data_IF_737267921981
#
_entry.id   IF_737267921981
#
_cell.length_a   1.000
_cell.length_b   1.000
_cell.length_c   1.000
_cell.angle_alpha   90.00
_cell.angle_beta   90.00
_cell.angle_gamma   90.00
#
_symmetry.space_group_name_H-M   'P 1'
#
loop_
_entity.id
_entity.type
_entity.pdbx_description
1 polymer ?
#
# COMPACT_ATOMS: atom_id res chain seq x y z
N UNK A 1 -5.64 29.31 -22.87
CA UNK A 1 -6.07 27.77 -22.98
C UNK A 1 -5.16 26.95 -23.07
N UNK A 2 -4.41 26.53 -22.56
CA UNK A 2 -3.47 25.21 -22.71
C UNK A 2 -3.75 24.43 -22.73
N UNK A 3 -3.44 23.96 -24.19
CA UNK A 3 -3.90 22.32 -24.96
C UNK A 3 -2.77 21.05 -23.73
N UNK A 4 -3.57 19.92 -23.82
CA UNK A 4 -3.30 19.01 -23.27
C UNK A 4 -1.67 18.49 -23.43
N UNK A 5 -1.52 18.64 -24.66
CA UNK A 5 0.07 18.17 -24.68
C UNK A 5 1.09 19.06 -24.83
N UNK A 6 0.65 20.41 -24.69
CA UNK A 6 1.83 21.60 -24.57
C UNK A 6 2.13 22.17 -22.93
N UNK A 7 3.33 21.75 -23.07
CA UNK A 7 4.23 22.80 -21.89
C UNK A 7 4.37 22.32 -20.45
N UNK A 8 5.24 22.15 -19.67
CA UNK A 8 5.06 22.54 -17.76
C UNK A 8 4.42 23.86 -17.76
N UNK A 9 2.94 23.71 -16.61
CA UNK A 9 2.85 24.97 -16.03
C UNK A 9 3.57 25.14 -14.93
N UNK A 10 3.38 26.35 -15.03
CA UNK A 10 4.22 26.63 -13.11
C UNK A 10 3.76 26.33 -12.16
N UNK A 11 4.06 25.88 -11.11
CA UNK A 11 3.56 25.53 -9.75
C UNK A 11 3.21 24.16 -10.16
N UNK A 12 3.11 23.47 -11.55
CA UNK A 12 2.33 22.09 -11.73
C UNK A 12 3.31 21.17 -11.47
N UNK A 13 3.01 19.57 -10.76
CA UNK A 13 3.90 18.35 -10.57
C UNK A 13 4.05 17.64 -11.78
N UNK A 14 5.33 17.78 -12.24
CA UNK A 14 5.73 16.95 -13.48
C UNK A 14 4.69 16.06 -14.02
N UNK A 15 4.26 15.48 -15.60
CA UNK A 15 3.26 14.65 -15.78
C UNK A 15 4.17 13.25 -15.89
N UNK A 16 3.32 12.93 -14.36
CA UNK A 16 4.35 11.32 -14.79
C UNK A 16 3.35 10.25 -15.38
N UNK A 17 3.76 8.47 -15.71
CA UNK A 17 2.76 7.97 -15.79
C UNK A 17 1.28 7.78 -15.34
N UNK A 18 -0.03 7.76 -16.33
CA UNK A 18 -1.22 7.66 -15.80
C UNK A 18 -1.45 6.45 -14.82
N UNK A 19 -0.78 5.12 -14.99
CA UNK A 19 -0.83 4.31 -13.80
C UNK A 19 0.02 4.11 -13.11
N UNK A 20 -1.22 4.22 -11.60
CA UNK A 20 -0.65 4.15 -10.40
C UNK A 20 -0.61 3.13 -9.92
N UNK A 21 0.55 2.55 -9.50
CA UNK A 21 0.58 0.89 -8.55
C UNK A 21 0.09 0.78 -7.60
N UNK A 22 -0.26 1.75 -6.67
CA UNK A 22 -1.26 1.83 -5.45
C UNK A 22 -2.89 1.22 -6.35
N UNK A 23 -3.08 2.62 -6.46
CA UNK A 23 -4.48 2.12 -7.18
C UNK A 23 -4.68 0.72 -8.31
N UNK A 24 -3.82 0.10 -9.34
CA UNK A 24 -3.82 -0.93 -9.30
C UNK A 24 -3.99 -1.98 -8.79
N UNK A 25 -3.26 -2.05 -7.50
CA UNK A 25 -3.18 -3.19 -6.17
C UNK A 25 -4.53 -2.81 -5.71
N UNK A 26 -5.06 -1.74 -5.20
CA UNK A 26 -6.75 -1.76 -4.90
C UNK A 26 -7.12 -2.31 -6.22
N UNK A 27 -7.57 -1.87 -7.34
CA UNK A 27 -8.02 -2.10 -8.22
C UNK A 27 -8.16 -3.87 -8.32
N UNK A 28 -7.04 -4.51 -8.45
CA UNK A 28 -6.96 -5.90 -8.43
C UNK A 28 -7.42 -6.96 -7.41
N UNK A 29 -7.00 -6.26 -6.17
CA UNK A 29 -7.72 -6.50 -5.13
C UNK A 29 -9.41 -6.65 -5.14
N UNK A 30 -9.72 -5.66 -5.59
CA UNK A 30 -11.43 -6.06 -5.58
C UNK A 30 -11.86 -6.95 -6.68
N UNK A 31 -11.22 -6.82 -7.64
CA UNK A 31 -11.66 -7.91 -9.19
C UNK A 31 -11.14 -8.97 -8.18
N UNK A 32 -10.41 -9.09 -7.89
CA UNK A 32 -10.14 -10.86 -6.94
C UNK A 32 -11.56 -11.12 -5.94
N UNK A 33 -11.91 -10.07 -4.89
CA UNK A 33 -12.92 -10.22 -3.95
C UNK A 33 -14.10 -10.58 -4.46
N UNK A 34 -14.41 -9.60 -5.44
CA UNK A 34 -15.41 -10.14 -5.89
C UNK A 34 -15.67 -10.95 -7.15
N UNK A 35 -14.72 -11.82 -6.97
CA UNK A 35 -14.71 -13.12 -7.85
C UNK A 35 -15.36 -12.77 -9.76
N UNK A 36 -14.23 -11.92 -9.82
CA UNK A 36 -14.64 -11.26 -11.53
C UNK A 36 -14.05 -11.64 -12.36
N UNK A 37 -12.99 -12.59 -11.89
CA UNK A 37 -12.15 -13.12 -13.02
C UNK A 37 -12.67 -14.06 -14.14
N UNK A 38 -14.00 -14.12 -13.78
CA UNK A 38 -14.56 -15.31 -14.94
C UNK A 38 -14.32 -14.93 -16.73
N UNK A 39 -13.80 -13.95 -16.92
CA UNK A 39 -13.61 -13.92 -18.32
C UNK A 39 -12.57 -13.59 -18.74
N UNK A 40 -11.89 -14.07 -19.77
CA UNK A 40 -10.95 -13.57 -20.79
C UNK A 40 -10.25 -12.58 -20.31
N UNK A 41 -10.98 -11.77 -20.73
CA UNK A 41 -10.01 -10.23 -20.69
C UNK A 41 -9.95 -10.04 -18.95
N UNK A 42 -10.83 -10.43 -17.98
CA UNK A 42 -10.28 -10.14 -16.56
C UNK A 42 -9.14 -10.82 -15.62
N UNK A 43 -9.23 -11.78 -16.79
CA UNK A 43 -8.25 -12.75 -16.52
C UNK A 43 -6.53 -12.30 -16.56
N UNK A 44 -7.07 -11.73 -18.22
CA UNK A 44 -5.59 -11.31 -18.95
C UNK A 44 -5.30 -9.85 -17.96
N UNK A 45 -6.27 -9.22 -17.88
CA UNK A 45 -5.97 -8.02 -16.74
C UNK A 45 -5.65 -8.15 -15.87
N UNK A 46 -5.94 -9.25 -15.06
CA UNK A 46 -5.38 -9.63 -13.54
C UNK A 46 -3.59 -9.82 -13.77
N UNK A 47 -3.60 -10.65 -14.05
CA UNK A 47 -1.98 -10.70 -14.85
C UNK A 47 -1.18 -10.09 -15.30
N UNK A 48 -1.61 -9.51 -15.60
CA UNK A 48 -0.95 -7.82 -16.67
C UNK A 48 -0.61 -6.46 -15.27
N UNK A 49 -1.18 -6.95 -14.15
CA UNK A 49 -1.66 -6.11 -13.29
C UNK A 49 -0.60 -6.65 -12.73
N UNK A 50 -0.76 -7.62 -12.14
CA UNK A 50 0.37 -8.73 -11.05
C UNK A 50 1.73 -8.70 -12.10
N UNK A 51 1.95 -8.55 -13.09
CA UNK A 51 3.32 -8.31 -13.51
C UNK A 51 3.83 -6.45 -13.38
N UNK A 52 2.75 -5.93 -13.78
CA UNK A 52 3.09 -4.50 -13.44
C UNK A 52 3.83 -4.24 -12.10
N UNK A 53 3.21 -4.79 -11.15
CA UNK A 53 3.39 -4.64 -9.31
C UNK A 53 4.54 -4.92 -9.14
N UNK A 54 5.01 -6.04 -10.02
CA UNK A 54 5.94 -7.25 -9.88
C UNK A 54 7.44 -6.44 -10.38
N UNK A 55 7.22 -5.64 -11.01
CA UNK A 55 8.43 -4.53 -12.21
C UNK A 55 8.54 -3.64 -11.36
N UNK A 56 7.59 -3.41 -10.59
CA UNK A 56 7.44 -1.83 -9.92
C UNK A 56 8.05 -2.31 -8.84
N UNK A 57 7.92 -3.08 -8.25
CA UNK A 57 9.03 -3.41 -6.59
C UNK A 57 10.37 -3.67 -7.31
N UNK A 58 10.51 -5.00 -8.26
CA UNK A 58 11.78 -5.13 -8.60
C UNK A 58 12.72 -3.88 -8.89
N UNK A 59 12.14 -2.86 -9.53
CA UNK A 59 12.75 -1.85 -10.18
C UNK A 59 13.04 -0.44 -8.62
N UNK A 60 12.15 -0.79 -7.87
CA UNK A 60 12.81 -0.02 -6.27
C UNK A 60 11.83 1.40 -6.48
N UNK A 61 11.31 1.87 -7.86
CA UNK A 61 11.05 3.23 -8.43
C UNK A 61 9.60 3.34 -7.24
N UNK A 62 9.17 2.61 -6.77
CA UNK A 62 8.30 2.93 -5.14
C UNK A 62 8.59 3.32 -3.96
N UNK A 63 10.36 3.78 -3.82
CA UNK A 63 10.50 4.06 -2.97
C UNK A 63 10.57 5.73 -2.52
N UNK A 64 10.29 6.33 -4.07
CA UNK A 64 9.69 7.76 -4.25
C UNK A 64 8.39 7.62 -4.04
N UNK A 65 7.75 7.42 -3.70
CA UNK A 65 6.28 7.00 -3.54
C UNK A 65 5.66 7.21 -5.40
N UNK A 66 4.57 7.80 -5.39
CA UNK A 66 3.80 7.75 -6.77
C UNK A 66 3.53 9.37 -6.92
N UNK A 67 2.45 9.12 -8.36
CA UNK A 67 2.21 9.97 -8.57
C UNK A 67 1.06 10.83 -7.17
N UNK A 68 -0.22 9.94 -6.89
CA UNK A 68 -0.68 10.49 -6.00
C UNK A 68 -0.66 9.72 -4.62
N UNK A 69 0.49 9.17 -4.60
CA UNK A 69 0.62 8.41 -2.87
C UNK A 69 2.34 8.86 -2.69
N UNK A 70 2.58 10.19 -2.02
CA UNK A 70 3.78 10.06 -1.74
C UNK A 70 4.71 9.78 -0.89
N UNK A 71 4.23 8.30 0.17
CA UNK A 71 4.35 7.36 0.74
C UNK A 71 4.55 6.35 0.35
N UNK A 72 6.05 5.72 0.00
CA UNK A 72 6.36 4.06 -0.47
C UNK A 72 5.47 3.26 0.21
N UNK A 73 5.14 3.36 1.79
CA UNK A 73 4.58 2.44 2.53
C UNK A 73 2.76 2.15 2.26
N UNK A 74 2.23 3.21 1.08
CA UNK A 74 0.73 3.07 0.62
C UNK A 74 0.73 2.03 -0.26
N UNK A 75 1.84 2.23 -0.91
CA UNK A 75 2.02 1.05 -2.12
C UNK A 75 2.38 -0.16 -1.48
N UNK A 76 3.71 -0.15 -0.53
CA UNK A 76 3.89 -1.69 0.21
C UNK A 76 2.96 -2.32 0.59
N UNK A 77 1.84 -1.92 1.82
CA UNK A 77 0.41 -1.99 2.11
C UNK A 77 -0.45 -2.34 1.42
N UNK A 78 -0.81 -1.46 0.36
CA UNK A 78 -1.87 -1.86 -0.99
C UNK A 78 -1.10 -3.38 -1.23
N UNK A 79 -0.33 -3.98 -1.89
CA UNK A 79 0.65 -4.81 -1.95
C UNK A 79 0.68 -6.43 -1.57
N UNK A 80 1.04 -5.78 -0.05
CA UNK A 80 0.66 -6.70 1.53
C UNK A 80 -0.41 -7.37 1.70
N UNK A 81 -1.44 -6.51 1.57
CA UNK A 81 -2.74 -7.02 1.27
C UNK A 81 -3.18 -7.72 0.12
N UNK A 82 -2.68 -8.12 -0.64
CA UNK A 82 -2.96 -8.72 -1.86
C UNK A 82 -2.59 -9.93 -1.89
N UNK A 83 -0.95 -10.13 -1.24
CA UNK A 83 -0.44 -11.33 -0.90
C UNK A 83 -0.94 -11.69 0.21
N UNK A 84 -1.23 -11.12 1.25
CA UNK A 84 -2.06 -11.80 2.14
C UNK A 84 -3.66 -12.43 1.98
N UNK A 85 -4.16 -11.86 1.08
CA UNK A 85 -5.39 -12.31 1.33
C UNK A 85 -6.20 -13.26 0.00
N UNK A 86 -4.68 -12.98 -1.35
CA UNK A 86 -4.65 -14.20 -2.68
C UNK A 86 -3.90 -14.26 -2.46
N UNK A 87 -3.19 -15.44 -2.24
CA UNK A 87 -1.83 -15.98 -1.72
C UNK A 87 -1.36 -16.89 -3.31
N UNK A 88 -2.14 -17.16 -3.85
CA UNK A 88 -1.91 -17.98 -5.09
C UNK A 88 -1.55 -16.68 -6.63
N UNK A 89 -2.86 -16.08 -6.07
CA UNK A 89 -2.95 -14.70 -7.43
C UNK A 89 -1.62 -13.98 -7.08
N UNK A 90 -1.73 -13.42 -6.01
CA UNK A 90 -0.24 -12.65 -5.83
C UNK A 90 0.98 -13.31 -5.69
N UNK A 91 1.05 -14.58 -5.68
CA UNK A 91 2.48 -15.56 -5.70
C UNK A 91 3.60 -14.69 -6.13
N UNK A 92 3.51 -13.95 -7.39
CA UNK A 92 4.71 -13.39 -7.46
C UNK A 92 5.03 -12.13 -6.72
N UNK A 93 4.40 -11.58 -6.34
CA UNK A 93 4.31 -10.32 -5.65
C UNK A 93 5.18 -10.19 -4.24
N UNK A 94 4.91 -11.77 -3.34
CA UNK A 94 5.23 -11.79 -1.65
C UNK A 94 6.45 -11.68 -1.31
N UNK A 95 7.38 -12.61 -2.27
CA UNK A 95 8.97 -12.57 -1.91
C UNK A 95 9.75 -10.76 -2.84
N UNK A 96 9.53 -10.52 -3.58
CA UNK A 96 9.26 -8.90 -4.10
C UNK A 96 9.15 -8.09 -2.53
N UNK A 97 8.00 -8.07 -2.51
CA UNK A 97 6.73 -7.31 -1.41
C UNK A 97 7.94 -7.42 -0.37
N UNK A 98 8.38 -8.14 0.32
CA UNK A 98 9.13 -8.18 1.72
C UNK A 98 10.31 -7.93 1.65
N UNK A 99 11.06 -8.41 0.33
CA UNK A 99 12.62 -7.66 0.25
C UNK A 99 12.26 -5.86 0.13
N UNK A 100 11.37 -5.42 -0.25
CA UNK A 100 11.16 -4.36 -0.35
C UNK A 100 10.72 -3.13 0.98
N UNK A 101 10.41 -4.45 1.50
CA UNK A 101 9.55 -4.01 3.09
C UNK A 101 10.93 -3.57 4.00
N UNK A 102 11.79 -4.97 3.49
CA UNK A 102 12.99 -5.16 4.51
C UNK A 102 14.24 -3.57 3.80
N UNK A 103 14.14 -3.12 2.70
CA UNK A 103 14.97 -2.36 2.63
C UNK A 103 14.40 -0.70 2.76
N UNK A 104 12.98 -0.83 2.89
CA UNK A 104 12.35 0.35 3.52
C UNK A 104 12.68 0.71 5.23
N UNK A 105 12.67 -0.56 5.83
CA UNK A 105 13.02 -0.57 7.22
C UNK A 105 14.65 -0.18 7.65
N UNK A 106 15.80 -0.02 6.44
CA UNK A 106 17.05 0.28 7.20
C UNK A 106 17.23 1.62 6.54
N UNK A 107 18.51 1.96 8.00
CA UNK A 107 18.85 3.20 7.27
C UNK A 107 17.82 4.50 8.08
N UNK A 108 18.67 5.89 7.87
CA UNK A 108 17.79 7.08 8.06
C UNK A 108 16.29 6.89 8.51
N UNK A 109 15.76 5.82 7.15
CA UNK A 109 14.37 5.78 6.93
C UNK A 109 13.78 5.14 7.93
N UNK A 110 14.29 4.11 8.61
CA UNK A 110 13.85 3.20 9.49
C UNK A 110 12.67 4.13 10.83
N UNK A 111 13.33 5.22 11.03
CA UNK A 111 12.76 5.82 12.53
C UNK A 111 12.54 7.43 11.75
N UNK A 112 12.51 7.33 10.51
CA UNK A 112 11.90 8.76 9.77
C UNK A 112 10.80 8.27 9.07
N UNK A 113 9.23 9.06 9.44
CA UNK A 113 7.98 9.16 8.63
C UNK A 113 6.78 9.79 9.68
N UNK A 114 5.96 9.56 9.03
CA UNK A 114 4.74 10.35 9.20
C UNK A 114 4.48 8.79 10.46
N UNK A 115 3.12 9.16 11.15
CA UNK A 115 2.36 8.17 12.08
C UNK A 115 1.90 7.27 10.76
N UNK A 116 1.05 7.62 10.04
CA UNK A 116 0.36 6.90 8.98
C UNK A 116 1.32 6.18 8.26
N UNK A 117 2.23 6.50 7.96
CA UNK A 117 3.23 5.55 7.13
C UNK A 117 4.36 4.78 7.94
N UNK A 118 4.05 4.89 9.65
CA UNK A 118 4.87 3.94 10.22
C UNK A 118 3.52 3.12 10.58
N UNK A 119 2.32 3.03 10.98
CA UNK A 119 1.14 2.18 10.65
C UNK A 119 0.75 1.52 9.24
N UNK A 120 1.02 2.31 7.88
CA UNK A 120 1.09 1.06 7.36
C UNK A 120 2.17 0.21 6.70
N UNK A 121 3.83 0.73 7.50
CA UNK A 121 4.57 -0.57 7.42
C UNK A 121 4.28 -1.06 8.06
N UNK A 122 3.82 -0.63 9.45
CA UNK A 122 3.51 -2.03 10.48
C UNK A 122 2.43 -3.28 9.52
N UNK A 123 1.36 -2.70 9.26
CA UNK A 123 0.41 -3.42 8.41
C UNK A 123 1.04 -4.17 7.71
N UNK A 124 1.80 -3.81 6.34
CA UNK A 124 2.43 -4.42 5.30
C UNK A 124 3.26 -5.35 5.85
N UNK A 125 4.13 -5.13 7.16
CA UNK A 125 4.76 -6.49 7.91
C UNK A 125 4.23 -7.56 8.51
N UNK A 126 2.71 -7.15 8.98
CA UNK A 126 1.77 -8.46 9.43
C UNK A 126 1.42 -8.86 8.45
N UNK A 127 0.93 -8.53 7.60
CA UNK A 127 0.45 -9.34 6.18
C UNK A 127 1.42 -10.12 5.67
N UNK A 128 2.90 -9.90 5.49
CA UNK A 128 4.12 -10.44 4.84
C UNK A 128 4.22 -11.06 6.36
N UNK A 129 4.26 -11.50 7.43
CA UNK A 129 5.18 -11.97 8.23
C UNK A 129 6.21 -11.58 8.76
N UNK A 130 6.43 -10.26 8.68
CA UNK A 130 7.83 -9.94 8.77
C UNK A 130 7.97 -9.05 10.27
N UNK A 131 9.11 -9.73 11.34
CA UNK A 131 8.68 -8.75 12.91
C UNK A 131 10.22 -8.15 13.07
N UNK A 132 10.99 -7.67 11.89
CA UNK A 132 12.03 -6.99 12.12
C UNK A 132 11.73 -5.59 12.29
N UNK A 133 12.17 -5.32 13.38
CA UNK A 133 11.77 -3.70 13.83
C UNK A 133 10.31 -3.32 14.38
N UNK A 134 9.51 -4.89 14.49
CA UNK A 134 7.84 -4.57 14.68
C UNK A 134 7.44 -3.91 15.85
N UNK A 135 8.48 -4.26 17.14
CA UNK A 135 7.92 -3.92 18.90
C UNK A 135 7.83 -2.37 18.47
N UNK A 136 9.42 -1.45 17.93
CA UNK A 136 10.48 -0.27 18.30
C UNK A 136 8.75 0.30 17.36
N UNK A 137 8.13 0.05 16.40
CA UNK A 137 7.56 0.59 15.25
C UNK A 137 5.74 0.77 16.01
N UNK A 138 5.47 -0.49 16.66
CA UNK A 138 4.55 -0.11 17.53
C UNK A 138 4.51 1.06 19.01
N UNK A 139 5.46 0.39 19.02
CA UNK A 139 5.52 1.56 20.55
C UNK A 139 5.93 3.06 20.08
N UNK A 140 6.53 3.65 19.23
CA UNK A 140 6.27 4.35 18.34
C UNK A 140 4.85 5.28 18.33
N UNK A 141 4.15 4.12 16.97
CA UNK A 141 2.69 4.67 17.15
C UNK A 141 2.11 4.69 18.09
N UNK A 142 1.97 3.85 19.75
CA UNK A 142 1.17 3.54 20.81
C UNK A 142 2.05 5.54 21.87
N UNK A 143 2.91 5.55 21.52
CA UNK A 143 3.57 7.10 21.80
C UNK A 143 2.95 8.22 21.26
N UNK A 144 2.66 8.62 19.67
CA UNK A 144 2.03 9.14 19.19
C UNK A 144 0.70 9.45 19.42
N UNK A 145 0.12 8.24 20.17
CA UNK A 145 -1.73 8.57 20.71
C UNK A 145 -1.74 10.15 21.42
N UNK A 146 -2.93 11.20 21.13
CA UNK A 146 -3.38 12.20 21.71
C UNK A 146 -3.72 11.72 22.97
N UNK A 147 -4.35 12.74 23.80
CA UNK A 147 -5.02 12.71 25.01
C UNK A 147 -6.81 12.30 25.12
N UNK A 148 -7.12 11.92 23.34
CA UNK A 148 -8.47 11.73 23.17
C UNK A 148 -8.43 10.31 22.46
N UNK A 149 -7.50 9.52 22.40
CA UNK A 149 -7.22 8.95 21.74
C UNK A 149 -6.94 8.46 20.34
N UNK A 150 -6.95 9.68 19.59
CA UNK A 150 -6.34 9.67 18.26
C UNK A 150 -5.05 10.11 17.99
N UNK A 151 -5.08 9.81 16.25
CA UNK A 151 -3.00 10.24 16.01
C UNK A 151 -3.57 11.67 15.58
N UNK A 152 -2.16 12.35 14.96
CA UNK A 152 -2.56 13.29 13.96
C UNK A 152 -2.78 13.25 12.74
N UNK A 153 -3.22 14.06 11.80
CA UNK A 153 -3.23 13.91 10.52
C UNK A 153 -2.36 13.97 9.88
N UNK A 154 -2.32 13.05 9.21
CA UNK A 154 -0.88 12.56 8.03
C UNK A 154 -1.31 12.30 6.67
N UNK A 155 -0.59 13.39 5.58
CA UNK A 155 -1.08 12.93 4.00
C UNK A 155 -1.01 11.72 3.51
N UNK A 156 -2.28 10.98 3.12
CA UNK A 156 -2.07 9.61 2.59
C UNK A 156 -1.77 10.13 1.03
N UNK A 157 -2.97 10.85 0.59
CA UNK A 157 -2.49 10.86 -1.13
C UNK A 157 -2.45 12.59 -1.28
N UNK A 158 -2.18 12.72 -2.39
CA UNK A 158 -2.10 13.75 -3.05
C UNK A 158 -2.68 14.12 -4.48
N UNK A 159 -3.09 15.17 -5.21
CA UNK A 159 -3.87 15.83 -6.51
C UNK A 159 -2.49 15.67 -7.00
N UNK A 160 -2.16 14.92 -8.50
CA UNK A 160 -1.23 14.41 -9.10
C UNK A 160 -0.76 15.46 -9.92
N UNK A 161 -1.47 16.79 -10.17
CA UNK A 161 -1.55 18.12 -10.78
C UNK A 161 -0.98 19.23 -9.58
N UNK A 162 -1.01 19.49 -8.90
CA UNK A 162 -1.21 20.28 -7.66
C UNK A 162 -0.56 19.98 -6.73
N UNK A 163 0.35 20.48 -6.17
CA UNK A 163 0.39 20.03 -4.15
C UNK A 163 -0.54 20.13 -3.54
N UNK A 164 -1.85 19.50 -3.73
CA UNK A 164 -2.38 19.16 -2.45
C UNK A 164 -2.87 18.29 -1.81
N UNK A 165 -2.46 18.07 -0.44
CA UNK A 165 -2.40 16.58 -0.26
C UNK A 165 -3.52 16.77 0.53
N UNK A 166 -4.33 15.34 0.79
CA UNK A 166 -5.18 14.85 1.08
C UNK A 166 -5.09 13.97 2.66
N UNK A 167 -5.94 13.96 3.83
CA UNK A 167 -5.57 13.47 5.01
C UNK A 167 -6.65 13.56 6.31
N UNK A 168 -6.64 13.02 6.60
CA UNK A 168 -7.59 13.26 7.71
C UNK A 168 -6.86 12.68 9.46
N UNK A 169 -7.14 13.05 11.09
CA UNK A 169 -6.96 12.64 12.20
C UNK A 169 -7.29 10.96 12.17
N UNK A 170 -9.09 11.24 11.67
CA UNK A 170 -9.68 10.00 11.60
C UNK A 170 -8.77 8.59 10.51
N UNK A 171 -8.58 9.37 9.59
CA UNK A 171 -7.75 8.20 8.90
C UNK A 171 -6.62 7.49 9.16
N UNK A 172 -5.47 8.58 9.53
CA UNK A 172 -4.62 8.16 10.62
C UNK A 172 -4.80 7.16 11.89
N UNK A 173 -5.74 7.47 12.65
CA UNK A 173 -6.27 6.85 13.52
C UNK A 173 -6.88 5.00 13.39
N UNK A 174 -7.54 5.30 12.37
CA UNK A 174 -7.97 3.85 11.75
C UNK A 174 -6.45 2.81 11.22
N UNK A 175 -5.76 3.51 10.92
CA UNK A 175 -4.82 2.29 10.23
C UNK A 175 -3.84 2.68 11.41
N UNK A 176 -3.06 3.67 12.68
CA UNK A 176 -2.39 3.31 14.01
C UNK A 176 -3.16 2.46 14.76
N UNK A 177 -5.22 2.37 14.84
CA UNK A 177 -5.43 1.25 15.72
C UNK A 177 -5.30 -0.02 15.49
N UNK A 178 -5.36 -0.21 13.71
CA UNK A 178 -5.33 -1.42 13.02
C UNK A 178 -3.75 -2.19 13.13
N UNK A 179 -3.13 -1.08 13.03
CA UNK A 179 -1.38 -1.37 12.87
C UNK A 179 -0.91 -1.94 15.32
N UNK A 180 -1.37 -1.22 15.70
CA UNK A 180 -1.48 -2.02 17.32
C UNK A 180 -2.72 -2.65 17.98
N UNK A 181 -3.34 -3.01 16.82
CA UNK A 181 -3.93 -4.44 17.01
C UNK A 181 -3.21 -5.94 17.04
N UNK A 182 -3.11 -6.88 17.80
CA UNK A 182 -2.79 -7.86 17.75
C UNK A 182 -3.23 -8.69 16.22
N UNK A 183 -2.34 -9.18 15.61
CA UNK A 183 -2.86 -10.24 14.32
C UNK A 183 -4.05 -11.26 14.39
N UNK A 184 -5.06 -10.62 13.97
CA UNK A 184 -5.93 -11.70 14.43
C UNK A 184 -5.46 -13.24 13.68
N UNK A 185 -5.05 -14.68 13.86
CA UNK A 185 -5.18 -15.65 13.16
C UNK A 185 -5.79 -15.61 11.82
N UNK A 186 -5.09 -15.92 10.85
CA UNK A 186 -5.71 -16.06 9.65
C UNK A 186 -7.10 -17.03 9.87
N UNK A 187 -7.96 -16.93 9.38
CA UNK A 187 -9.45 -17.61 9.35
C UNK A 187 -9.18 -18.86 9.10
N UNK A 188 -9.60 -20.07 9.24
CA UNK A 188 -9.02 -21.29 8.53
C UNK A 188 -9.87 -21.43 7.03
N UNK A 189 -9.15 -22.11 5.89
CA UNK A 189 -9.47 -22.42 5.10
C UNK A 189 -10.95 -22.74 4.67
N UNK A 190 -11.66 -22.20 3.89
CA UNK A 190 -13.69 -22.45 3.93
C UNK A 190 -13.51 -23.87 3.45
N UNK A 191 -13.90 -24.92 3.94
CA UNK A 191 -13.93 -26.03 3.64
C UNK A 191 -14.50 -26.05 2.16
N UNK A 192 -13.69 -27.52 1.38
CA UNK A 192 -14.24 -27.36 -0.25
C UNK A 192 -15.86 -27.44 -0.42
N UNK A 193 -16.14 -26.88 -1.75
CA UNK A 193 -17.75 -27.16 -1.90
C UNK A 193 -17.94 -27.83 -2.40
N UNK A 194 -18.40 -29.11 -1.99
CA UNK A 194 -18.94 -30.43 -2.36
C UNK A 194 -20.08 -29.76 -3.23
N UNK A 195 -19.47 -30.39 -4.66
CA UNK A 195 -20.42 -29.79 -5.58
C UNK A 195 -21.62 -30.61 -5.54
N UNK A 196 -22.62 -29.74 -6.03
CA UNK A 196 -23.81 -30.07 -6.90
C UNK A 196 -24.16 -30.13 -8.41
#
# INVERSE_FOLDING_TARGET
>A
MVYWEDGEEPGTLPRGPKQDPVACANALHTLLLADLTGSYEAHWAADATVGFLAEHLASGRFLRGTRYYPSPDAFLYAVARLCARFPDAARPLTAPARLALERTGTGASATTGSVLEVALRVLAADHLGVTAGHDERRLRLARAQRPDGSWPADAYYRMGRFPVYFGSPYLTTVFALSALRPARPAPAPAPPRTGE
#
